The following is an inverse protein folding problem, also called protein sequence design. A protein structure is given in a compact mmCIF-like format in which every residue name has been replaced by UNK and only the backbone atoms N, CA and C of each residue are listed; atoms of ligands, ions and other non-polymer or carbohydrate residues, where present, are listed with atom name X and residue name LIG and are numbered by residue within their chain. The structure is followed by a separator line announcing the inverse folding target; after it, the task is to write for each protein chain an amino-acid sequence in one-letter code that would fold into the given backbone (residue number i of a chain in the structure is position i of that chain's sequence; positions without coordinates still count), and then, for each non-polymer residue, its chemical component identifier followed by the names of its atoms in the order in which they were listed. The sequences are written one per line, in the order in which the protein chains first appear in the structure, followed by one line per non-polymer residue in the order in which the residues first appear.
data_IF_775851444186
#
_entry.id   IF_775851444186
#
_cell.length_a   1.000
_cell.length_b   1.000
_cell.length_c   1.000
_cell.angle_alpha   90.00
_cell.angle_beta   90.00
_cell.angle_gamma   90.00
#
_symmetry.space_group_name_H-M   'P 1'
#
loop_
_entity.id
_entity.type
_entity.pdbx_description
1 polymer ?
#
# COMPACT_ATOMS: atom_id res chain seq x y z
N UNK A 1 -33.22 7.37 -10.57
CA UNK A 1 -32.22 7.97 -11.57
C UNK A 1 -30.78 8.10 -10.51
N UNK A 2 -30.12 7.38 -10.41
CA UNK A 2 -28.93 7.98 -9.39
C UNK A 2 -28.08 9.03 -10.30
N UNK A 3 -28.22 10.06 -10.13
CA UNK A 3 -27.21 10.88 -10.77
C UNK A 3 -26.10 10.45 -10.67
N UNK A 4 -25.54 10.40 -11.72
CA UNK A 4 -23.73 9.84 -12.30
C UNK A 4 -23.19 11.06 -11.16
N UNK A 5 -21.98 11.09 -10.54
CA UNK A 5 -21.32 11.66 -9.62
C UNK A 5 -20.10 12.76 -10.43
N UNK A 6 -20.65 13.63 -9.87
CA UNK A 6 -19.49 15.04 -10.47
C UNK A 6 -18.58 14.49 -10.92
N UNK A 7 -17.80 15.08 -12.08
CA UNK A 7 -16.14 14.75 -12.34
C UNK A 7 -15.37 15.56 -10.91
N UNK A 8 -16.21 16.54 -10.32
CA UNK A 8 -15.89 17.45 -9.55
C UNK A 8 -15.63 17.44 -7.85
N UNK A 9 -16.20 15.33 -7.97
CA UNK A 9 -16.62 14.73 -6.57
C UNK A 9 -15.94 13.14 -6.64
N UNK A 10 -14.70 13.36 -7.41
CA UNK A 10 -14.06 12.16 -7.70
C UNK A 10 -12.66 12.68 -7.19
N UNK A 11 -12.23 11.61 -6.71
CA UNK A 11 -10.51 12.17 -5.60
C UNK A 11 -9.93 10.92 -6.78
N UNK A 12 -8.35 11.57 -6.74
CA UNK A 12 -7.25 11.33 -6.90
C UNK A 12 -6.67 10.62 -6.13
N UNK A 13 -5.63 8.95 -6.26
CA UNK A 13 -4.82 8.51 -5.27
C UNK A 13 -3.58 9.60 -5.46
N UNK A 14 -2.97 8.64 -4.47
CA UNK A 14 -1.17 9.28 -4.43
C UNK A 14 -0.21 8.14 -5.80
N UNK A 15 1.04 8.61 -5.96
CA UNK A 15 1.61 8.19 -7.04
C UNK A 15 2.31 6.94 -5.96
N UNK A 16 3.18 5.80 -6.46
CA UNK A 16 3.47 4.66 -6.04
C UNK A 16 4.83 5.15 -5.50
N UNK A 17 5.43 4.87 -4.21
CA UNK A 17 6.55 4.95 -3.78
C UNK A 17 7.54 2.96 -4.04
N UNK A 18 7.85 3.50 -5.10
CA UNK A 18 8.86 2.06 -5.40
C UNK A 18 9.61 2.28 -6.48
N UNK A 19 11.24 1.50 -6.62
CA UNK A 19 12.31 1.72 -6.80
C UNK A 19 12.82 0.14 -7.72
N UNK A 20 13.16 -0.09 -8.41
CA UNK A 20 14.13 -1.36 -9.04
C UNK A 20 14.66 -2.04 -8.20
N UNK A 21 14.50 -1.87 -6.88
CA UNK A 21 14.87 -2.71 -5.67
C UNK A 21 13.75 -3.21 -4.77
N UNK A 22 12.50 -2.66 -4.58
CA UNK A 22 11.09 -2.93 -4.04
C UNK A 22 11.30 -4.69 -4.49
N UNK A 23 10.95 -5.27 -3.28
CA UNK A 23 10.89 -6.51 -3.02
C UNK A 23 9.35 -7.19 -2.58
N UNK A 24 9.12 -5.99 -1.34
CA UNK A 24 7.74 -5.88 -0.66
C UNK A 24 7.01 -5.12 -0.92
N UNK A 25 6.03 -5.13 -2.09
CA UNK A 25 4.92 -4.02 -1.81
C UNK A 25 3.62 -3.75 -0.93
N UNK A 26 3.37 -2.91 0.16
CA UNK A 26 2.74 -2.67 0.93
C UNK A 26 1.30 -2.10 0.05
N UNK A 27 0.49 -2.97 0.13
CA UNK A 27 -0.40 -2.35 -0.73
C UNK A 27 -2.15 -1.99 -0.08
N UNK A 28 -2.49 -0.74 0.01
CA UNK A 28 -3.49 0.07 0.65
C UNK A 28 -4.89 -0.46 -0.73
N UNK A 29 -6.24 0.35 0.11
CA UNK A 29 -7.54 0.14 -0.82
C UNK A 29 -6.78 1.79 -1.45
N UNK A 30 -7.20 2.71 -0.94
CA UNK A 30 -7.20 4.19 -1.33
C UNK A 30 -6.86 5.44 -0.08
N UNK A 31 -5.71 6.37 -0.39
CA UNK A 31 -5.33 7.08 0.65
C UNK A 31 -6.82 7.57 1.88
N UNK A 32 -6.73 7.98 2.19
CA UNK A 32 -7.63 8.28 3.72
C UNK A 32 -7.19 10.40 3.67
N UNK A 33 -8.03 10.63 3.89
CA UNK A 33 -8.14 12.21 3.59
C UNK A 33 -7.26 13.40 4.37
N UNK A 34 -6.52 12.66 5.39
CA UNK A 34 -5.56 12.89 5.66
C UNK A 34 -3.98 13.13 4.88
N UNK A 35 -3.61 11.99 3.98
CA UNK A 35 -3.13 11.71 3.32
C UNK A 35 -3.46 12.29 1.75
N UNK A 36 -4.68 12.34 1.34
CA UNK A 36 -4.94 13.25 0.22
C UNK A 36 -4.33 14.64 0.26
N UNK A 37 -4.89 15.24 1.50
CA UNK A 37 -4.61 16.89 1.76
C UNK A 37 -3.08 17.23 1.61
N UNK A 38 -2.20 15.77 2.63
CA UNK A 38 -1.16 16.16 3.05
C UNK A 38 -0.28 15.34 1.76
N UNK A 39 -0.93 15.14 0.41
CA UNK A 39 0.26 14.42 -0.38
C UNK A 39 1.07 13.26 0.35
N UNK A 40 0.90 12.73 1.09
CA UNK A 40 1.83 11.84 1.98
C UNK A 40 0.52 10.58 1.96
N UNK A 41 1.53 9.40 2.09
CA UNK A 41 0.81 8.26 2.43
C UNK A 41 0.91 8.05 3.72
N UNK A 42 -0.09 7.14 4.41
CA UNK A 42 -0.17 6.77 5.83
C UNK A 42 -0.13 8.40 6.97
N UNK A 43 -0.72 9.11 6.59
CA UNK A 43 -0.27 10.65 7.14
C UNK A 43 -1.62 10.89 8.38
N UNK A 44 -2.51 9.99 8.54
CA UNK A 44 -3.25 10.64 9.83
C UNK A 44 -2.39 9.96 10.44
N UNK A 45 -2.19 10.65 11.60
CA UNK A 45 -1.31 10.63 12.82
C UNK A 45 -1.30 9.33 14.40
N UNK A 46 -2.91 8.84 13.99
CA UNK A 46 -3.00 7.64 14.81
C UNK A 46 -3.38 6.49 13.80
N UNK A 47 -2.46 6.53 12.37
CA UNK A 47 -2.15 5.38 11.65
C UNK A 47 -1.03 4.34 11.86
N UNK A 48 -1.16 3.20 12.20
CA UNK A 48 0.54 2.51 13.10
C UNK A 48 1.08 2.16 11.72
N UNK A 49 1.26 2.34 10.38
CA UNK A 49 2.01 2.28 9.51
C UNK A 49 3.56 2.66 9.93
N UNK A 50 3.76 3.66 9.63
CA UNK A 50 5.01 4.48 10.26
C UNK A 50 5.56 4.14 11.47
N UNK A 51 4.49 3.67 12.26
CA UNK A 51 5.40 3.18 13.75
C UNK A 51 5.28 1.79 14.29
N UNK A 52 4.96 0.53 12.92
CA UNK A 52 4.75 0.01 12.54
C UNK A 52 6.57 -0.71 12.45
N UNK A 53 6.64 0.36 11.21
CA UNK A 53 7.76 0.48 10.20
C UNK A 53 9.31 0.86 11.17
N UNK A 54 8.80 1.69 11.78
CA UNK A 54 10.38 2.32 12.76
C UNK A 54 10.13 1.36 14.04
N UNK A 55 9.38 0.26 14.51
CA UNK A 55 9.40 -0.86 15.34
C UNK A 55 10.34 -1.86 15.07
N UNK A 56 10.29 -2.37 13.42
CA UNK A 56 10.59 -3.11 12.88
C UNK A 56 12.02 -3.28 13.06
N UNK A 57 12.61 -1.72 12.45
CA UNK A 57 13.86 -1.56 12.11
C UNK A 57 14.43 0.20 13.47
N UNK A 58 14.50 -1.02 14.53
CA UNK A 58 14.46 0.63 16.02
C UNK A 58 15.98 0.77 15.98
N UNK A 59 16.73 0.33 15.10
CA UNK A 59 18.19 0.85 14.67
C UNK A 59 18.49 1.97 13.82
N UNK A 60 17.49 2.20 12.95
CA UNK A 60 17.07 3.12 12.15
C UNK A 60 15.90 3.84 12.14
N UNK A 61 16.20 5.21 12.92
CA UNK A 61 15.52 6.28 13.14
C UNK A 61 14.71 6.84 11.98
N UNK A 62 13.23 6.97 11.85
CA UNK A 62 12.34 6.83 10.98
C UNK A 62 12.37 8.47 10.49
N UNK A 63 12.48 9.18 9.49
CA UNK A 63 12.79 10.49 9.36
C UNK A 63 12.22 11.83 9.19
N UNK A 64 12.05 12.72 10.05
CA UNK A 64 10.89 13.89 10.06
C UNK A 64 10.28 13.66 8.66
N UNK A 65 10.69 14.10 7.78
CA UNK A 65 10.01 14.64 6.55
C UNK A 65 9.87 13.28 5.81
N UNK A 66 8.61 13.62 4.84
CA UNK A 66 8.27 13.03 4.43
C UNK A 66 9.15 12.45 2.88
N UNK A 67 9.61 12.90 2.25
CA UNK A 67 10.56 12.37 1.34
C UNK A 67 11.53 11.13 2.04
N UNK A 68 12.39 11.99 2.80
CA UNK A 68 13.41 11.03 3.39
C UNK A 68 12.63 9.83 4.29
N UNK A 69 11.34 10.16 4.44
CA UNK A 69 11.02 7.97 4.89
C UNK A 69 10.16 8.06 3.19
N UNK A 70 10.23 7.96 2.91
CA UNK A 70 9.73 7.61 1.51
C UNK A 70 11.40 6.67 0.99
N UNK A 71 12.13 7.41 0.84
CA UNK A 71 14.13 7.36 0.62
C UNK A 71 14.28 6.04 1.71
N UNK A 72 14.04 6.03 2.85
CA UNK A 72 13.99 5.19 4.17
C UNK A 72 13.45 3.68 3.90
N UNK A 73 12.29 3.89 3.26
CA UNK A 73 11.26 2.94 2.98
C UNK A 73 12.36 1.84 2.11
N UNK A 74 12.37 2.48 0.73
CA UNK A 74 12.97 2.26 -0.19
C UNK A 74 13.98 1.18 0.17
N UNK A 75 14.79 2.01 0.36
CA UNK A 75 16.23 1.60 1.17
C UNK A 75 16.26 0.30 1.73
N UNK A 76 14.80 -0.12 2.42
CA UNK A 76 14.69 -1.82 2.92
C UNK A 76 13.91 -2.58 1.88
N UNK A 77 14.27 -1.93 0.83
CA UNK A 77 13.55 -2.46 -0.25
C UNK A 77 11.81 -2.96 -0.15
N UNK A 78 11.39 -2.08 0.55
CA UNK A 78 9.78 -1.92 0.55
C UNK A 78 9.64 -1.30 -0.26
N UNK A 79 8.04 -1.02 -0.51
CA UNK A 79 7.47 -0.19 -1.53
C UNK A 79 5.63 0.29 -0.97
N UNK A 80 5.32 1.37 -1.41
CA UNK A 80 3.85 1.64 -0.99
C UNK A 80 3.24 2.19 -1.96
N UNK A 81 1.78 1.64 -2.13
CA UNK A 81 1.02 2.25 -3.32
C UNK A 81 -0.51 1.66 -2.57
N UNK A 82 -1.72 2.55 -3.36
CA UNK A 82 -2.75 1.75 -3.53
C UNK A 82 -3.41 0.92 -4.72
N UNK A 83 -4.44 0.25 -4.11
CA UNK A 83 -5.38 -0.71 -5.39
C UNK A 83 -5.79 0.25 -6.23
N UNK A 84 -6.42 1.42 -6.07
CA UNK A 84 -7.25 2.38 -6.60
C UNK A 84 -6.64 3.54 -7.41
N UNK A 85 -6.35 3.83 -8.28
CA UNK A 85 -6.20 5.25 -8.65
C UNK A 85 -6.74 6.25 -8.41
N UNK A 86 -8.12 5.93 -8.66
CA UNK A 86 -9.26 7.16 -8.04
C UNK A 86 -10.70 6.74 -7.79
N UNK A 87 -11.35 7.35 -7.05
CA UNK A 87 -12.58 7.10 -6.74
C UNK A 87 -13.76 7.83 -6.46
N UNK A 88 -14.62 7.88 -6.30
CA UNK A 88 -15.80 8.62 -5.22
C UNK A 88 -15.98 8.00 -3.94
N UNK A 89 -15.68 9.00 -2.63
CA UNK A 89 -15.85 8.52 -1.84
C UNK A 89 -15.90 10.05 -0.85
N UNK A 90 -16.84 9.78 0.45
CA UNK A 90 -17.24 10.82 1.27
C UNK A 90 -16.57 9.99 2.79
N UNK A 91 -15.55 11.04 3.44
CA UNK A 91 -15.02 10.90 4.36
C UNK A 91 -13.64 9.80 3.75
N UNK A 92 -13.43 8.49 5.04
CA UNK A 92 -12.10 7.76 4.52
C UNK A 92 -12.32 6.64 5.21
N UNK A 93 -13.69 6.25 4.86
CA UNK A 93 -13.96 4.41 4.92
C UNK A 93 -13.50 3.81 3.77
N UNK A 94 -13.08 2.82 3.72
CA UNK A 94 -13.54 2.05 2.56
C UNK A 94 -14.55 1.40 1.97
N UNK A 95 -15.74 1.24 2.84
CA UNK A 95 -16.86 1.25 2.69
C UNK A 95 -18.08 2.26 1.75
N UNK A 96 -17.02 3.46 1.69
CA UNK A 96 -17.66 4.25 0.93
C UNK A 96 -17.23 4.66 -0.30
N UNK A 97 -15.98 4.01 -0.25
CA UNK A 97 -15.58 3.95 -1.89
C UNK A 97 -16.92 3.43 -3.02
N UNK A 98 -17.36 4.69 -4.23
CA UNK A 98 -17.69 4.16 -5.83
C UNK A 98 -17.02 4.58 -6.70
N UNK A 99 -17.36 4.12 -7.53
CA UNK A 99 -16.77 4.38 -8.92
C UNK A 99 -15.25 4.63 -9.12
N UNK A 100 -14.82 3.29 -8.81
CA UNK A 100 -13.30 3.42 -8.11
C UNK A 100 -12.35 2.49 -9.92
N UNK A 101 -11.73 3.48 -10.13
CA UNK A 101 -10.72 2.86 -10.72
C UNK A 101 -9.46 2.18 -10.73
N UNK A 102 -8.49 1.57 -11.10
CA UNK A 102 -7.68 0.55 -10.52
C UNK A 102 -6.31 1.23 -10.95
N UNK A 103 -5.04 1.35 -10.27
CA UNK A 103 -3.44 1.24 -10.81
C UNK A 103 -3.25 0.31 -11.92
N UNK A 104 -2.14 1.28 -12.98
CA UNK A 104 -1.77 0.43 -13.38
C UNK A 104 -0.63 -0.46 -13.08
N UNK A 105 -0.70 -2.17 -12.62
CA UNK A 105 0.07 -2.66 -11.88
C UNK A 105 1.10 -3.41 -12.92
N UNK A 106 0.56 -2.97 -14.14
CA UNK A 106 1.51 -4.02 -15.26
C UNK A 106 3.26 -2.80 -15.54
N UNK A 107 2.38 -1.72 -15.36
CA UNK A 107 3.30 -0.63 -15.11
C UNK A 107 4.62 -0.74 -13.92
N UNK A 108 4.11 -0.61 -12.87
CA UNK A 108 4.51 -1.14 -12.05
C UNK A 108 5.11 -2.03 -11.91
N UNK A 109 4.96 -3.35 -12.51
CA UNK A 109 6.46 -4.19 -12.62
C UNK A 109 7.16 -4.19 -13.08
N UNK A 110 7.15 -3.22 -14.16
CA UNK A 110 8.36 -2.72 -15.09
C UNK A 110 9.46 -2.03 -13.90
N UNK A 111 8.85 -1.60 -13.24
CA UNK A 111 9.76 -0.11 -12.35
C UNK A 111 10.21 -0.71 -11.08
N UNK A 112 9.44 -2.23 -10.93
CA UNK A 112 10.12 -3.14 -9.95
C UNK A 112 9.90 -4.36 -9.88
N UNK A 113 11.45 -4.89 -10.68
CA UNK A 113 11.44 -6.04 -11.12
C UNK A 113 11.48 -7.02 -10.32
N UNK A 114 12.57 -6.61 -8.85
CA UNK A 114 12.50 -7.81 -7.96
C UNK A 114 11.19 -8.12 -7.37
N UNK A 115 10.17 -7.55 -7.74
CA UNK A 115 8.87 -7.57 -6.76
C UNK A 115 8.54 -9.33 -6.48
N UNK A 116 8.71 -9.27 -5.40
CA UNK A 116 8.22 -10.52 -5.14
C UNK A 116 7.06 -11.19 -3.99
N UNK A 117 6.60 -9.92 -3.18
CA UNK A 117 5.34 -10.38 -2.35
C UNK A 117 4.69 -9.00 -2.66
N UNK A 118 3.08 -8.80 -2.60
CA UNK A 118 2.20 -7.65 -2.22
C UNK A 118 1.72 -7.91 -0.51
N UNK A 119 1.92 -7.36 0.44
CA UNK A 119 1.72 -7.23 1.56
C UNK A 119 0.55 -6.35 1.62
N UNK A 120 -0.94 -6.43 1.75
CA UNK A 120 -2.47 -5.77 1.48
C UNK A 120 -2.44 -5.72 2.60
N UNK A 121 -2.47 -4.39 3.27
CA UNK A 121 -2.55 -3.55 4.49
C UNK A 121 -4.66 -3.90 4.54
N UNK A 122 -4.70 -4.55 4.97
CA UNK A 122 -6.31 -4.72 5.13
C UNK A 122 -7.25 -5.42 4.16
N UNK A 123 -8.67 -5.40 4.71
CA UNK A 123 -9.49 -6.80 3.74
C UNK A 123 -9.73 -5.77 2.34
N UNK A 124 -10.01 -5.11 2.24
CA UNK A 124 -10.31 -4.42 0.61
C UNK A 124 -9.49 -4.40 -0.06
N UNK A 125 -8.11 -4.15 0.02
CA UNK A 125 -7.07 -4.41 -0.42
C UNK A 125 -7.05 -5.76 -0.95
N UNK A 126 -6.81 -6.50 0.05
CA UNK A 126 -6.53 -7.57 0.04
C UNK A 126 -7.63 -8.36 -1.11
N UNK A 127 -8.88 -8.38 -1.15
CA UNK A 127 -10.14 -8.46 -2.05
C UNK A 127 -9.70 -8.49 -3.24
N UNK A 128 -8.78 -7.47 -3.93
CA UNK A 128 -8.44 -7.02 -5.29
C UNK A 128 -7.16 -7.86 -6.07
N UNK A 129 -6.75 -9.06 -4.59
CA UNK A 129 -5.62 -9.65 -5.23
C UNK A 129 -5.52 -10.01 -6.05
N UNK A 130 -6.35 -11.21 -6.95
CA UNK A 130 -6.49 -11.58 -8.01
C UNK A 130 -6.23 -10.50 -9.37
N UNK A 131 -6.75 -9.38 -8.86
CA UNK A 131 -6.90 -8.73 -10.46
C UNK A 131 -5.21 -8.22 -10.52
N UNK A 132 -5.12 -7.48 -8.90
CA UNK A 132 -3.37 -7.16 -9.00
C UNK A 132 -2.24 -8.08 -9.19
N UNK A 133 -2.76 -9.14 -9.24
CA UNK A 133 -1.53 -10.21 -9.30
C UNK A 133 -1.36 -10.41 -10.85
N UNK A 134 -3.09 -10.03 -11.48
CA UNK A 134 -2.87 -10.31 -13.24
C UNK A 134 -1.79 -9.32 -13.59
N UNK A 135 -2.63 -7.81 -12.74
CA UNK A 135 -1.94 -6.97 -13.64
C UNK A 135 -0.48 -6.67 -13.18
N UNK A 136 0.42 -7.35 -12.53
CA UNK A 136 1.33 -7.42 -12.40
C UNK A 136 2.20 -8.54 -13.14
N UNK A 137 1.48 -9.86 -13.15
CA UNK A 137 2.14 -10.93 -14.54
C UNK A 137 1.94 -10.09 -16.16
N UNK A 138 0.93 -9.43 -16.53
CA UNK A 138 0.60 -8.87 -17.83
C UNK A 138 2.08 -7.95 -17.77
N UNK A 139 2.63 -7.22 -17.23
CA UNK A 139 3.58 -6.50 -17.75
C UNK A 139 5.06 -7.12 -17.49
N UNK A 140 4.95 -8.30 -17.71
CA UNK A 140 6.67 -8.93 -17.28
C UNK A 140 6.65 -9.99 -18.73
N UNK A 141 6.74 -8.87 -19.70
CA UNK A 141 7.86 -9.27 -21.03
C UNK A 141 8.82 -10.19 -20.37
N UNK A 142 8.91 -11.45 -20.94
CA UNK A 142 10.03 -12.18 -20.64
C UNK A 142 10.78 -12.79 -18.37
N UNK A 143 9.92 -12.15 -18.16
CA UNK A 143 10.77 -11.90 -16.63
C UNK A 143 9.29 -13.17 -15.79
N UNK A 144 9.29 -14.37 -16.46
CA UNK A 144 8.90 -15.77 -16.16
C UNK A 144 9.78 -16.61 -15.53
N UNK A 145 9.97 -15.79 -14.09
CA UNK A 145 10.78 -16.75 -13.11
C UNK A 145 10.34 -16.57 -11.34
N UNK A 146 9.24 -15.51 -10.79
CA UNK A 146 9.11 -15.72 -9.45
C UNK A 146 7.40 -15.65 -9.35
N UNK A 147 6.71 -16.51 -8.65
CA UNK A 147 5.69 -16.18 -8.57
C UNK A 147 5.52 -14.96 -7.59
N UNK A 148 4.49 -14.05 -7.02
CA UNK A 148 4.45 -12.83 -6.49
C UNK A 148 3.55 -13.04 -5.49
N UNK A 149 3.73 -13.37 -4.25
CA UNK A 149 2.96 -13.95 -2.89
C UNK A 149 2.25 -13.05 -3.34
N UNK A 150 0.90 -12.92 -2.78
CA UNK A 150 -0.41 -12.26 -1.78
C UNK A 150 -0.27 -12.59 -0.41
N UNK A 151 -0.21 -11.29 0.54
CA UNK A 151 -0.66 -11.20 1.89
C UNK A 151 -1.53 -10.36 2.15
N UNK A 152 -2.46 -11.40 3.38
CA UNK A 152 -3.50 -10.25 3.93
C UNK A 152 -2.45 -9.89 5.28
N UNK A 153 -2.74 -8.25 5.34
CA UNK A 153 -1.87 -7.93 6.98
C UNK A 153 -3.00 -7.10 7.40
N UNK A 154 -3.33 -7.12 8.63
CA UNK A 154 -4.15 -6.40 9.05
C UNK A 154 -3.96 -5.08 9.02
N UNK A 155 -5.05 -4.73 8.94
CA UNK A 155 -5.25 -2.96 8.60
C UNK A 155 -4.58 -1.92 9.14
N UNK A 156 -3.47 -1.01 9.17
CA UNK A 156 -2.95 -0.06 10.13
C UNK A 156 -3.57 1.01 10.23
N UNK A 157 -4.89 1.07 9.76
CA UNK A 157 -5.95 2.18 10.27
C UNK A 157 -6.34 2.27 11.33
N UNK A 158 -6.51 3.56 11.98
CA UNK A 158 -6.92 3.61 13.58
C UNK A 158 -8.74 2.93 13.52
N UNK A 159 -9.50 2.87 12.14
CA UNK A 159 -10.39 2.16 11.67
C UNK A 159 -10.59 0.73 12.22
N UNK A 160 -9.51 -0.50 12.18
CA UNK A 160 -9.35 -1.33 12.29
C UNK A 160 -8.87 -1.28 14.28
N UNK A 161 -9.83 -1.34 14.98
CA UNK A 161 -9.85 -1.19 16.36
C UNK A 161 -9.61 -2.95 16.82
N UNK A 162 -10.05 -3.53 16.03
CA UNK A 162 -10.14 -5.40 16.61
C UNK A 162 -8.87 -5.64 16.81
N UNK A 163 -7.61 -5.30 16.23
CA UNK A 163 -6.15 -5.40 16.31
C UNK A 163 -5.60 -4.60 16.97
N UNK A 164 -4.82 -4.68 17.87
CA UNK A 164 -3.90 -4.07 19.15
C UNK A 164 -2.72 -3.36 18.35
N UNK A 165 -1.86 -2.88 18.30
CA UNK A 165 -0.20 -2.60 17.93
C UNK A 165 0.43 -3.54 17.88
N UNK A 166 0.58 -4.34 18.75
CA UNK A 166 1.31 -5.51 19.39
C UNK A 166 1.37 -6.51 18.33
N UNK A 167 -0.28 -6.51 18.07
CA UNK A 167 -0.67 -8.31 17.18
C UNK A 167 -0.52 -7.85 15.62
N UNK A 168 -0.62 -6.25 15.25
CA UNK A 168 -0.41 -5.56 14.15
C UNK A 168 1.53 -6.10 13.52
N UNK A 169 1.87 -5.73 14.90
CA UNK A 169 3.40 -5.51 14.57
C UNK A 169 3.60 -7.32 14.38
N UNK A 170 3.51 -7.91 15.31
CA UNK A 170 3.98 -9.10 14.47
C UNK A 170 3.62 -9.93 13.77
N UNK A 171 2.65 -9.84 13.06
CA UNK A 171 2.36 -9.78 11.51
C UNK A 171 2.85 -9.59 10.96
N UNK A 172 3.10 -8.52 10.79
CA UNK A 172 4.03 -7.33 9.85
C UNK A 172 5.72 -8.33 10.27
N UNK A 173 5.95 -8.25 11.71
CA UNK A 173 7.38 -8.90 11.10
C UNK A 173 7.74 -10.26 10.43
N UNK A 174 6.46 -10.93 10.66
CA UNK A 174 6.51 -12.55 10.22
C UNK A 174 6.82 -11.98 8.97
N UNK A 175 6.11 -11.10 7.93
CA UNK A 175 5.91 -11.00 6.69
C UNK A 175 7.48 -10.52 5.94
N UNK A 176 7.51 -9.54 6.98
CA UNK A 176 8.96 -8.55 6.73
C UNK A 176 10.18 -9.88 7.14
N UNK A 177 10.79 -10.64 7.60
CA UNK A 177 11.25 -11.61 7.76
C UNK A 177 11.45 -12.84 6.54
N UNK A 178 9.81 -13.48 6.79
CA UNK A 178 9.74 -14.72 5.42
C UNK A 178 9.98 -13.87 4.12
N UNK A 179 10.44 -12.29 3.70
CA UNK A 179 11.19 -11.29 2.38
C UNK A 179 12.08 -11.32 2.77
N UNK A 180 13.11 -11.79 3.82
CA UNK A 180 14.36 -11.49 4.08
C UNK A 180 14.64 -9.65 4.41
N UNK A 181 13.73 -9.13 4.61
CA UNK A 181 13.87 -7.52 5.05
C UNK A 181 14.50 -7.15 6.32
N UNK A 182 14.76 -7.95 7.53
CA UNK A 182 14.69 -7.91 8.87
C UNK A 182 15.85 -8.71 8.93
#
# INVERSE_FOLDING_TARGET
MTERPSPADRLEGLPAVVSPRTRVLVLGSFPGAASLRMQQSYAHPQNHFWRILQALWPRHPLPAVYDGRCQWLLDRGLGVWDVYASCVRAGSLDASIRDAAMNDFASLRVHSPRLSAVAHNGAESFGHAPAVLRGLQGGAGQHAGASIESIKLPSTSPANAAWNFDRKLAAWTDVMARHGLL
#
